data_IF_418762963130
#
_entry.id   IF_418762963130
#
_cell.length_a   1.000
_cell.length_b   1.000
_cell.length_c   1.000
_cell.angle_alpha   90.00
_cell.angle_beta   90.00
_cell.angle_gamma   90.00
#
_symmetry.space_group_name_H-M   'P 1'
#
loop_
_entity.id
_entity.type
_entity.pdbx_description
1 polymer ?
#
# COMPACT_ATOMS: atom_id res chain seq x y z
N UNK A 1 -4.62 -18.64 7.44
CA UNK A 1 -4.80 -18.71 5.94
C UNK A 1 -4.24 -18.35 5.23
N UNK A 2 -4.11 -18.27 3.64
CA UNK A 2 -3.17 -17.96 2.82
C UNK A 2 -3.96 -17.45 1.96
N UNK A 3 -3.54 -15.94 1.44
CA UNK A 3 -4.64 -15.44 0.30
C UNK A 3 -3.44 -15.49 -0.85
N UNK A 4 -3.94 -16.10 -1.89
CA UNK A 4 -2.98 -16.46 -3.05
C UNK A 4 -3.61 -15.04 -4.04
N UNK A 5 -2.55 -14.52 -4.77
CA UNK A 5 -2.72 -13.44 -5.66
C UNK A 5 -2.29 -13.35 -6.97
N UNK A 6 -3.40 -12.82 -8.03
CA UNK A 6 -3.29 -13.35 -9.25
C UNK A 6 -2.19 -12.58 -10.29
N UNK A 7 -1.41 -11.36 -9.76
CA UNK A 7 -0.59 -10.70 -10.42
C UNK A 7 0.25 -9.43 -9.22
N UNK A 8 1.05 -9.05 -9.78
CA UNK A 8 1.44 -8.10 -8.67
C UNK A 8 0.79 -6.79 -8.25
N UNK A 9 0.17 -6.43 -8.45
CA UNK A 9 -0.43 -5.18 -7.56
C UNK A 9 -0.62 -5.03 -6.11
N UNK A 10 -0.71 -5.72 -5.69
CA UNK A 10 -0.23 -6.17 -4.26
C UNK A 10 1.27 -5.91 -4.00
N UNK A 11 1.61 -6.34 -4.41
CA UNK A 11 3.46 -5.88 -4.03
C UNK A 11 3.65 -4.06 -4.63
N UNK A 12 3.12 -4.21 -6.10
CA UNK A 12 3.69 -2.43 -6.21
C UNK A 12 2.86 -1.36 -4.85
N UNK A 13 2.04 -1.88 -4.57
CA UNK A 13 1.08 -0.68 -3.86
C UNK A 13 1.71 -0.95 -2.25
N UNK A 14 1.94 -2.09 -2.12
CA UNK A 14 2.75 -2.07 -0.78
C UNK A 14 4.12 -1.45 -0.69
N UNK A 15 5.24 -1.51 -1.31
CA UNK A 15 5.89 -1.01 -1.63
C UNK A 15 5.88 0.57 -1.96
N UNK A 16 4.91 1.21 -2.62
CA UNK A 16 4.32 2.35 -2.42
C UNK A 16 3.88 2.91 -1.21
N UNK A 17 3.23 2.34 -0.71
CA UNK A 17 3.26 2.33 0.72
C UNK A 17 3.75 2.75 1.98
N UNK A 18 5.05 2.06 1.60
CA UNK A 18 5.89 1.48 2.65
C UNK A 18 6.98 3.08 2.17
N UNK A 19 7.21 2.66 1.00
CA UNK A 19 8.15 4.70 0.77
C UNK A 19 7.54 5.49 1.43
N UNK A 20 6.28 6.04 1.05
CA UNK A 20 5.36 7.02 1.67
C UNK A 20 5.36 7.33 2.69
N UNK A 21 5.69 6.28 3.66
CA UNK A 21 5.93 6.62 4.90
C UNK A 21 7.43 6.35 5.30
N UNK A 22 8.25 5.93 4.60
CA UNK A 22 9.58 6.15 4.55
C UNK A 22 10.03 5.12 5.58
N UNK A 23 9.19 3.98 5.48
CA UNK A 23 10.02 2.36 6.35
C UNK A 23 10.78 2.07 5.40
N UNK A 24 12.09 1.46 5.90
CA UNK A 24 12.58 0.29 5.50
C UNK A 24 12.07 -0.43 5.55
N UNK A 25 12.42 -2.24 4.66
CA UNK A 25 11.86 -3.70 4.49
C UNK A 25 11.91 -3.57 6.13
N UNK A 26 13.06 -3.72 6.73
CA UNK A 26 12.87 -4.19 8.26
C UNK A 26 12.00 -3.84 8.51
N UNK A 27 11.96 -2.22 8.73
CA UNK A 27 10.92 -1.28 9.46
C UNK A 27 9.41 -1.77 9.13
N UNK A 28 9.51 -1.70 8.11
CA UNK A 28 7.88 -2.51 7.91
C UNK A 28 7.87 -3.80 8.55
N UNK A 29 8.75 -4.59 8.34
CA UNK A 29 8.45 -6.39 8.67
C UNK A 29 8.48 -6.64 10.23
N UNK A 30 8.47 -5.80 10.55
CA UNK A 30 9.00 -5.44 12.35
C UNK A 30 6.88 -4.91 12.56
N UNK A 31 6.59 -4.15 12.03
CA UNK A 31 5.17 -3.32 12.04
C UNK A 31 4.20 -4.50 12.27
N UNK A 32 4.50 -5.54 11.01
CA UNK A 32 3.29 -6.26 10.48
C UNK A 32 3.78 -7.69 10.79
N UNK A 33 4.73 -8.02 11.92
CA UNK A 33 5.34 -9.31 12.11
C UNK A 33 5.22 -10.21 11.18
N UNK A 34 5.79 -9.84 10.00
CA UNK A 34 6.99 -10.49 8.73
C UNK A 34 8.48 -10.15 8.80
N UNK A 35 9.30 -10.98 7.61
CA UNK A 35 10.17 -10.93 7.51
C UNK A 35 10.95 -10.03 6.30
N UNK A 36 11.68 -9.70 6.15
CA UNK A 36 12.20 -8.37 5.37
C UNK A 36 12.24 -8.90 4.17
N UNK A 37 12.65 -10.44 4.11
CA UNK A 37 12.41 -11.23 2.79
C UNK A 37 11.24 -11.30 1.76
N UNK A 38 10.85 -11.72 2.60
CA UNK A 38 8.83 -11.58 2.66
C UNK A 38 8.58 -10.30 1.93
N UNK A 39 8.56 -9.39 2.23
CA UNK A 39 8.19 -8.26 1.82
C UNK A 39 9.20 -7.96 0.83
N UNK A 40 10.33 -8.23 0.49
CA UNK A 40 11.16 -8.13 -0.81
C UNK A 40 10.39 -9.16 -2.01
N UNK A 41 10.02 -10.66 -1.65
CA UNK A 41 9.61 -11.08 -2.39
C UNK A 41 8.08 -10.41 -3.10
N UNK A 42 7.55 -10.24 -2.05
CA UNK A 42 6.02 -9.41 -2.94
C UNK A 42 6.47 -8.55 -3.26
N UNK A 43 6.94 -7.30 -3.01
CA UNK A 43 7.20 -6.26 -3.78
C UNK A 43 8.44 -6.45 -5.04
N UNK A 44 8.89 -7.58 -5.34
CA UNK A 44 9.58 -8.11 -6.44
C UNK A 44 8.61 -9.17 -7.69
N UNK A 45 7.67 -9.24 -7.07
CA UNK A 45 6.98 -10.55 -7.62
C UNK A 45 7.16 -11.53 -7.44
N UNK A 46 8.04 -12.14 -6.68
CA UNK A 46 8.83 -13.62 -7.01
C UNK A 46 7.66 -14.43 -5.87
N UNK A 47 7.10 -13.73 -4.79
CA UNK A 47 5.98 -14.42 -3.84
C UNK A 47 4.37 -13.81 -4.36
N UNK A 48 3.64 -14.88 -4.49
CA UNK A 48 2.17 -14.09 -4.57
C UNK A 48 1.13 -14.52 -3.30
N UNK A 49 1.86 -15.24 -2.22
CA UNK A 49 0.55 -15.89 -1.25
C UNK A 49 1.07 -14.80 -0.64
N UNK A 50 0.40 -14.71 0.58
CA UNK A 50 0.54 -13.42 1.70
C UNK A 50 -0.45 -14.26 2.66
N UNK A 51 0.10 -14.25 3.67
CA UNK A 51 -0.57 -14.70 5.32
C UNK A 51 -1.97 -13.62 5.59
N UNK A 52 -3.52 -14.13 5.65
CA UNK A 52 -4.16 -13.41 6.13
C UNK A 52 -3.47 -12.35 7.36
N UNK A 53 -3.06 -13.08 8.52
CA UNK A 53 -2.88 -12.31 9.65
C UNK A 53 -1.91 -10.73 9.06
N UNK A 54 -0.82 -11.16 8.01
CA UNK A 54 -0.41 -10.25 7.82
C UNK A 54 -1.05 -9.51 6.80
N UNK A 55 -1.95 -9.57 6.19
CA UNK A 55 -2.81 -8.85 5.48
C UNK A 55 -3.18 -8.18 6.15
N UNK A 56 -3.96 -8.37 6.91
CA UNK A 56 -4.77 -7.32 8.30
C UNK A 56 -3.62 -6.35 8.99
N UNK A 57 -2.87 -6.75 9.18
CA UNK A 57 -1.69 -6.07 9.50
C UNK A 57 -1.40 -4.95 8.92
N UNK A 58 -1.02 -5.15 7.61
CA UNK A 58 -1.14 -4.29 6.28
C UNK A 58 -2.12 -2.90 6.13
N UNK A 59 -3.39 -4.23 6.04
CA UNK A 59 -4.35 -2.79 6.30
C UNK A 59 -4.59 -2.18 7.37
N UNK A 60 -4.31 -2.77 8.49
CA UNK A 60 -4.49 -1.29 10.05
C UNK A 60 -3.36 -0.80 9.97
N UNK A 61 -1.85 -1.03 9.48
CA UNK A 61 -0.84 0.00 9.61
C UNK A 61 -1.11 0.82 8.57
N UNK A 62 -1.90 0.87 7.60
CA UNK A 62 -2.00 1.66 6.85
C UNK A 62 -3.28 2.34 6.35
N UNK A 63 -4.19 1.49 6.81
CA UNK A 63 -5.99 2.17 6.89
C UNK A 63 -6.33 2.09 5.36
N UNK A 64 -5.84 0.84 5.13
CA UNK A 64 -6.32 0.81 3.42
C UNK A 64 -7.34 -0.26 3.10
N UNK A 65 -8.45 -0.35 2.62
CA UNK A 65 -9.38 -1.72 2.35
C UNK A 65 -8.16 -2.76 1.51
N UNK A 66 -7.99 -4.01 2.26
CA UNK A 66 -8.07 -5.22 1.56
C UNK A 66 -8.27 -5.41 0.24
N UNK A 67 -9.27 -4.87 -0.19
CA UNK A 67 -9.79 -4.79 -1.86
C UNK A 67 -8.64 -4.27 -2.33
N UNK A 68 -8.76 -3.06 -2.04
CA UNK A 68 -7.97 -1.77 -2.36
C UNK A 68 -6.45 -2.14 -2.38
N UNK A 69 -5.98 -2.93 -1.36
CA UNK A 69 -4.16 -3.34 -1.66
C UNK A 69 -4.27 -4.46 -2.66
N UNK A 70 -5.05 -5.25 -3.40
CA UNK A 70 -5.19 -6.27 -3.85
C UNK A 70 -5.58 -5.70 -5.43
N UNK A 71 -6.42 -4.82 -5.54
CA UNK A 71 -7.15 -4.89 -7.03
C UNK A 71 -6.63 -3.18 -7.29
N UNK A 72 -6.84 -2.28 -6.78
CA UNK A 72 -6.20 -0.90 -6.94
C UNK A 72 -5.17 -0.11 -7.27
N UNK A 73 -5.12 0.34 -7.76
CA UNK A 73 -3.62 1.17 -8.16
C UNK A 73 -3.36 1.97 -6.84
N UNK A 74 -3.02 2.06 -6.40
CA UNK A 74 -3.06 3.19 -5.00
C UNK A 74 -2.25 3.90 -5.56
N UNK A 75 -0.71 3.75 -5.89
CA UNK A 75 0.04 5.07 -6.47
C UNK A 75 -0.68 6.12 -7.35
N UNK A 76 -1.74 5.25 -8.35
CA UNK A 76 -2.63 6.11 -9.14
C UNK A 76 -3.73 7.18 -8.57
N UNK A 77 -4.35 6.13 -7.43
CA UNK A 77 -5.44 7.11 -6.96
C UNK A 77 -4.87 7.95 -6.36
N UNK A 78 -3.73 8.05 -5.14
CA UNK A 78 -3.10 9.08 -4.29
C UNK A 78 -2.88 9.79 -4.95
N UNK A 79 -2.25 9.72 -5.84
CA UNK A 79 -1.80 11.10 -6.92
C UNK A 79 -3.55 11.89 -7.72
N UNK A 80 -4.22 11.09 -7.49
CA UNK A 80 -5.78 11.59 -7.82
C UNK A 80 -6.12 12.94 -7.22
N UNK A 81 -6.36 12.11 -5.62
CA UNK A 81 -6.71 12.38 -4.79
C UNK A 81 -6.19 13.68 -4.58
N UNK A 82 -5.09 13.50 -4.26
CA UNK A 82 -3.54 15.04 -3.88
C UNK A 82 -4.19 15.87 -5.19
N UNK A 83 -4.26 15.90 -6.28
CA UNK A 83 -4.47 16.64 -7.44
C UNK A 83 -6.13 17.25 -7.07
N UNK A 84 -6.81 16.78 -6.62
CA UNK A 84 -8.28 17.04 -6.12
C UNK A 84 -8.12 18.00 -5.30
N UNK A 85 -7.64 17.66 -4.01
CA UNK A 85 -7.41 18.49 -3.06
C UNK A 85 -6.67 19.90 -3.24
N UNK A 86 -5.51 19.86 -4.17
CA UNK A 86 -5.13 21.34 -5.08
C UNK A 86 -6.18 21.76 -5.17
N UNK A 87 -6.93 21.42 -6.14
CA UNK A 87 -7.87 22.36 -7.25
C UNK A 87 -9.14 22.97 -5.94
N UNK A 88 -9.28 22.16 -5.29
CA UNK A 88 -10.13 22.76 -3.92
C UNK A 88 -9.98 23.98 -2.80
N UNK A 89 -8.19 23.94 -2.75
CA UNK A 89 -7.57 24.86 -1.96
C UNK A 89 -7.43 26.03 -3.10
N UNK A 90 -7.41 25.82 -4.25
CA UNK A 90 -7.21 27.20 -5.20
C UNK A 90 -8.30 27.64 -5.26
N UNK A 91 -9.30 26.97 -5.55
CA UNK A 91 -10.90 27.17 -5.40
C UNK A 91 -11.53 28.37 -4.03
N UNK A 92 -11.13 27.99 -2.68
CA UNK A 92 -10.84 28.48 -2.03
C UNK A 92 -10.59 29.85 -1.68
N UNK A 93 -8.96 29.54 -2.30
CA UNK A 93 -8.08 31.24 -2.62
C UNK A 93 -8.41 31.81 -3.04
N UNK A 94 -9.61 32.03 -4.28
CA UNK A 94 -9.94 32.78 -5.22
C UNK A 94 -11.34 33.62 -4.81
N UNK A 95 -11.69 33.08 -3.64
CA UNK A 95 -12.85 34.12 -3.43
C UNK A 95 -14.45 33.30 -3.52
N UNK A 96 -14.03 31.80 -3.93
CA UNK A 96 -15.53 31.66 -4.50
C UNK A 96 -16.38 30.76 -3.55
#
# INVERSE_FOLDING_TARGET
>A
MIVVLNDRQFGKNLRFLRRRRRYSRWELANLICSYPKVIRDWETGRCFDVDAVCLQNIRNLFDVPVESLIDDDLRHTYKARTRMKWAERIRQLTGM
#
